data_IF_453573930703
#
_entry.id   IF_453573930703
#
_cell.length_a   1.000
_cell.length_b   1.000
_cell.length_c   1.000
_cell.angle_alpha   90.00
_cell.angle_beta   90.00
_cell.angle_gamma   90.00
#
_symmetry.space_group_name_H-M   'P 1'
#
loop_
_entity.id
_entity.type
_entity.pdbx_description
1 polymer ?
#
# COMPACT_ATOMS: atom_id res chain seq x y z
N UNK A 1 -21.56 3.67 -29.32
CA UNK A 1 -22.01 2.98 -30.36
C UNK A 1 -22.60 4.14 -31.23
N UNK A 2 -23.52 5.46 -30.62
CA UNK A 2 -23.78 6.32 -31.56
C UNK A 2 -22.64 7.39 -32.30
N UNK A 3 -21.34 7.72 -31.66
CA UNK A 3 -20.26 8.10 -32.27
C UNK A 3 -20.09 7.48 -33.90
N UNK A 4 -20.65 6.49 -34.13
CA UNK A 4 -20.45 5.42 -35.31
C UNK A 4 -20.98 6.53 -36.27
N UNK A 5 -21.93 6.64 -36.16
CA UNK A 5 -23.30 7.02 -37.20
C UNK A 5 -22.44 8.54 -38.44
N UNK A 6 -22.60 8.30 -39.59
CA UNK A 6 -22.24 8.70 -40.90
C UNK A 6 -22.60 10.55 -40.67
N UNK A 7 -23.39 11.00 -39.95
CA UNK A 7 -23.51 12.61 -40.25
C UNK A 7 -22.79 12.89 -38.75
N UNK A 8 -22.17 12.23 -37.77
CA UNK A 8 -20.85 13.00 -36.79
C UNK A 8 -20.03 13.16 -37.63
N UNK A 9 -19.64 14.52 -37.99
CA UNK A 9 -18.18 14.62 -38.76
C UNK A 9 -17.38 15.23 -37.31
N UNK A 10 -16.27 14.33 -37.20
CA UNK A 10 -15.60 14.91 -36.68
C UNK A 10 -14.40 16.70 -37.06
N UNK A 11 -14.08 16.48 -37.74
CA UNK A 11 -14.07 17.56 -38.34
C UNK A 11 -14.37 19.08 -38.44
N UNK A 12 -16.22 18.87 -38.14
CA UNK A 12 -16.81 20.12 -38.48
C UNK A 12 -16.61 20.50 -36.40
N UNK A 13 -16.42 19.71 -35.67
CA UNK A 13 -15.76 19.92 -34.37
C UNK A 13 -14.68 19.82 -33.68
N UNK A 14 -13.73 19.68 -34.28
CA UNK A 14 -11.98 19.56 -34.08
C UNK A 14 -12.19 21.52 -34.07
N UNK A 15 -11.63 21.99 -32.66
CA UNK A 15 -10.43 22.83 -32.77
C UNK A 15 -9.18 22.76 -32.73
N UNK A 16 -8.55 23.45 -33.49
CA UNK A 16 -7.23 23.54 -32.93
C UNK A 16 -6.17 24.86 -32.50
N UNK A 17 -5.90 24.33 -31.27
CA UNK A 17 -5.17 25.19 -30.77
C UNK A 17 -3.98 25.72 -31.07
N UNK A 18 -4.02 27.14 -31.79
CA UNK A 18 -2.56 27.90 -32.47
C UNK A 18 -1.56 28.07 -31.32
N UNK A 19 -0.79 27.21 -31.48
CA UNK A 19 0.66 27.55 -30.36
C UNK A 19 1.27 28.71 -30.61
N UNK A 20 1.96 29.47 -29.72
CA UNK A 20 2.80 30.59 -29.38
C UNK A 20 4.16 30.41 -30.15
N UNK A 21 4.40 28.33 -29.65
CA UNK A 21 5.79 28.08 -30.15
C UNK A 21 5.16 26.38 -30.03
N UNK A 22 5.47 25.51 -30.71
CA UNK A 22 5.57 24.17 -30.85
C UNK A 22 3.77 23.08 -31.07
N UNK A 23 3.71 22.84 -32.50
CA UNK A 23 2.42 22.42 -32.65
C UNK A 23 1.87 21.02 -31.70
N UNK A 24 1.24 21.23 -30.70
CA UNK A 24 0.17 20.26 -29.93
C UNK A 24 -0.97 20.00 -30.71
N UNK A 25 -1.13 19.10 -31.42
CA UNK A 25 -2.09 18.85 -32.07
C UNK A 25 -3.21 18.06 -31.09
N UNK A 26 -4.10 19.24 -30.97
CA UNK A 26 -5.43 18.08 -30.22
C UNK A 26 -5.41 16.78 -30.47
N UNK A 27 -5.16 15.38 -30.10
CA UNK A 27 -5.26 14.05 -29.99
C UNK A 27 -6.78 14.37 -29.47
N UNK A 28 -7.64 14.64 -30.56
CA UNK A 28 -8.63 13.64 -31.40
C UNK A 28 -7.78 12.17 -31.49
N UNK A 29 -7.77 11.38 -30.50
CA UNK A 29 -6.43 10.25 -30.51
C UNK A 29 -8.33 9.81 -31.32
N UNK A 30 -7.95 9.56 -32.67
CA UNK A 30 -9.06 8.74 -33.62
C UNK A 30 -10.07 8.35 -32.43
N UNK A 31 -11.34 9.51 -32.61
CA UNK A 31 -12.55 8.88 -32.53
C UNK A 31 -13.06 8.74 -34.04
N UNK A 32 -12.06 8.09 -34.98
CA UNK A 32 -12.37 7.52 -36.02
C UNK A 32 -12.26 5.96 -35.46
N UNK A 33 -13.32 5.30 -34.69
CA UNK A 33 -13.52 4.11 -35.02
C UNK A 33 -13.34 3.00 -35.77
N UNK A 34 -12.17 2.41 -35.90
CA UNK A 34 -12.05 1.39 -37.46
C UNK A 34 -12.92 0.19 -36.35
N UNK A 35 -13.87 -0.03 -37.37
CA UNK A 35 -15.20 -1.33 -37.46
C UNK A 35 -14.74 -2.70 -36.75
N UNK A 36 -13.42 -2.60 -36.86
CA UNK A 36 -12.35 -4.03 -36.18
C UNK A 36 -12.23 -4.02 -34.79
N UNK A 37 -11.78 -2.71 -34.50
CA UNK A 37 -11.16 -1.92 -33.06
C UNK A 37 -12.57 -1.81 -32.14
N UNK A 38 -13.43 -1.90 -32.37
CA UNK A 38 -14.75 -1.32 -31.82
C UNK A 38 -15.17 -2.45 -30.70
N UNK A 39 -14.86 -3.93 -31.02
CA UNK A 39 -15.18 -4.65 -29.78
C UNK A 39 -14.06 -4.62 -28.95
N UNK A 40 -12.94 -4.22 -29.26
CA UNK A 40 -11.59 -4.08 -28.18
C UNK A 40 -11.77 -2.91 -27.11
N UNK A 41 -12.67 -1.80 -27.87
CA UNK A 41 -12.69 -0.72 -26.73
C UNK A 41 -13.79 -0.82 -25.85
N UNK A 42 -14.86 -1.65 -26.52
CA UNK A 42 -16.25 -1.61 -25.75
C UNK A 42 -16.15 -2.99 -24.60
N UNK A 43 -14.98 -3.92 -24.80
CA UNK A 43 -14.44 -5.30 -24.19
C UNK A 43 -14.31 -4.36 -22.51
N UNK A 44 -13.84 -3.48 -22.29
CA UNK A 44 -13.85 -3.11 -21.06
C UNK A 44 -15.07 -2.69 -20.05
N UNK A 45 -15.69 -2.17 -21.12
CA UNK A 45 -17.47 -1.54 -20.36
C UNK A 45 -18.02 -2.71 -20.00
N UNK A 46 -18.12 -3.60 -21.45
CA UNK A 46 -18.98 -4.98 -21.50
C UNK A 46 -18.72 -6.04 -20.17
N UNK A 47 -16.98 -5.76 -20.02
CA UNK A 47 -16.67 -6.92 -19.06
C UNK A 47 -17.31 -6.15 -17.15
N UNK A 48 -16.93 -4.99 -17.23
CA UNK A 48 -17.67 -4.69 -15.55
C UNK A 48 -19.22 -4.55 -16.29
N UNK A 49 -19.95 -4.54 -17.09
CA UNK A 49 -21.41 -4.84 -17.14
C UNK A 49 -21.43 -6.46 -17.05
N UNK A 50 -20.49 -7.26 -17.44
CA UNK A 50 -20.90 -8.66 -17.35
C UNK A 50 -20.50 -9.00 -15.65
N UNK A 51 -19.11 -8.22 -15.15
CA UNK A 51 -19.26 -9.06 -13.54
C UNK A 51 -20.00 -7.93 -13.02
N UNK A 52 -20.94 -6.87 -12.83
CA UNK A 52 -22.14 -6.67 -12.27
C UNK A 52 -23.75 -7.31 -12.34
N UNK A 53 -23.87 -7.92 -13.42
CA UNK A 53 -24.74 -8.75 -13.99
C UNK A 53 -24.59 -9.79 -13.05
N UNK A 54 -22.98 -10.59 -13.47
CA UNK A 54 -22.96 -11.73 -12.25
C UNK A 54 -23.00 -11.76 -10.84
N UNK A 55 -22.58 -10.57 -10.47
CA UNK A 55 -22.67 -10.27 -9.19
C UNK A 55 -24.16 -10.47 -8.35
N UNK A 56 -24.99 -9.74 -9.17
CA UNK A 56 -26.30 -9.98 -9.03
C UNK A 56 -26.79 -10.85 -9.04
N UNK A 57 -26.29 -11.65 -10.38
CA UNK A 57 -26.96 -13.37 -10.13
C UNK A 57 -26.81 -14.29 -9.33
N UNK A 58 -25.45 -13.87 -8.73
CA UNK A 58 -24.89 -14.93 -8.18
C UNK A 58 -25.64 -14.50 -6.52
N UNK A 59 -26.11 -13.38 -5.85
CA UNK A 59 -27.13 -12.67 -5.07
C UNK A 59 -28.16 -13.18 -5.18
N UNK A 60 -28.71 -12.86 -6.21
CA UNK A 60 -30.33 -13.83 -6.68
C UNK A 60 -30.40 -15.35 -6.72
N UNK A 61 -29.30 -16.12 -6.69
CA UNK A 61 -29.05 -17.46 -6.91
C UNK A 61 -28.89 -17.99 -5.27
N UNK A 62 -28.16 -17.18 -4.27
CA UNK A 62 -27.42 -17.36 -3.17
C UNK A 62 -29.19 -17.14 -2.44
N UNK A 63 -29.94 -16.15 -2.97
CA UNK A 63 -30.95 -15.95 -1.54
C UNK A 63 -32.45 -16.98 -2.18
N UNK A 64 -32.65 -17.43 -3.64
CA UNK A 64 -33.56 -18.60 -3.96
C UNK A 64 -32.48 -19.56 -3.77
N UNK A 65 -31.90 -20.31 -3.21
CA UNK A 65 -31.15 -21.55 -3.04
C UNK A 65 -31.50 -21.37 -1.28
N UNK A 66 -31.38 -20.00 -0.47
CA UNK A 66 -31.90 -20.44 0.55
C UNK A 66 -33.24 -20.43 1.00
N UNK A 67 -33.97 -20.03 0.27
CA UNK A 67 -35.68 -19.65 0.30
C UNK A 67 -36.06 -21.19 -0.10
N UNK A 68 -35.77 -21.59 -0.79
CA UNK A 68 -36.17 -23.03 -1.04
C UNK A 68 -36.02 -24.06 -0.73
N UNK A 69 -35.17 -24.28 0.59
CA UNK A 69 -34.72 -24.94 1.04
C UNK A 69 -34.31 -23.80 2.84
N UNK A 70 -35.53 -23.38 3.05
CA UNK A 70 -35.76 -23.06 3.85
C UNK A 70 -34.41 -22.48 5.33
N UNK A 71 -33.47 -22.14 4.21
CA UNK A 71 -32.40 -21.86 4.96
C UNK A 71 -32.09 -20.24 5.73
N UNK A 72 -32.04 -20.17 6.98
CA UNK A 72 -31.53 -19.08 7.14
C UNK A 72 -30.30 -18.02 6.86
N UNK A 73 -30.16 -16.96 6.43
CA UNK A 73 -29.12 -16.25 6.29
C UNK A 73 -27.52 -16.62 7.32
N UNK A 74 -26.54 -16.53 7.04
CA UNK A 74 -25.66 -17.14 8.36
C UNK A 74 -25.36 -15.40 8.94
N UNK A 75 -25.22 -15.89 9.97
CA UNK A 75 -24.44 -14.71 10.80
C UNK A 75 -23.24 -14.56 11.10
N UNK A 76 -22.43 -14.75 10.16
CA UNK A 76 -21.04 -14.38 9.47
C UNK A 76 -20.58 -15.76 8.16
N UNK A 77 -20.42 -14.36 7.05
CA UNK A 77 -19.97 -14.77 6.16
C UNK A 77 -18.67 -15.47 6.06
N UNK A 78 -18.91 -16.84 6.32
CA UNK A 78 -18.03 -18.18 6.46
C UNK A 78 -17.57 -18.88 5.05
N UNK A 79 -16.46 -19.64 5.22
CA UNK A 79 -16.85 -20.60 3.50
C UNK A 79 -16.60 -22.09 4.41
N UNK A 80 -15.93 -22.04 5.69
CA UNK A 80 -16.56 -23.27 6.18
C UNK A 80 -16.81 -23.09 7.05
N UNK A 81 -18.16 -23.77 7.33
CA UNK A 81 -19.04 -23.67 8.45
C UNK A 81 -18.67 -24.61 9.72
N UNK A 82 -18.91 -24.44 11.09
CA UNK A 82 -18.32 -25.06 11.91
C UNK A 82 -17.29 -24.50 12.34
N UNK A 83 -16.15 -24.07 11.73
CA UNK A 83 -14.93 -23.88 12.32
C UNK A 83 -15.00 -22.69 13.74
N UNK A 84 -14.39 -22.92 14.56
CA UNK A 84 -14.43 -21.63 15.48
C UNK A 84 -13.25 -21.78 16.09
N UNK A 85 -13.12 -20.74 16.93
CA UNK A 85 -11.69 -20.31 17.69
C UNK A 85 -11.10 -22.23 18.74
N UNK A 86 -12.16 -22.70 19.13
CA UNK A 86 -12.15 -24.33 19.69
C UNK A 86 -11.44 -24.86 19.19
N UNK A 87 -11.45 -24.81 17.54
CA UNK A 87 -10.82 -25.80 16.95
C UNK A 87 -10.01 -25.64 16.24
N UNK A 88 -9.39 -24.29 16.32
CA UNK A 88 -7.70 -23.62 15.85
C UNK A 88 -6.63 -24.61 16.35
N UNK A 89 -6.89 -25.07 17.48
CA UNK A 89 -5.94 -25.81 18.62
C UNK A 89 -5.66 -27.27 18.34
N UNK A 90 -6.70 -27.60 17.47
CA UNK A 90 -6.82 -29.27 17.61
C UNK A 90 -5.93 -29.78 15.90
N UNK A 91 -5.54 -29.34 15.65
CA UNK A 91 -4.60 -29.91 14.29
C UNK A 91 -4.82 -28.92 13.12
N UNK A 92 -3.77 -28.91 12.16
CA UNK A 92 -3.33 -28.09 11.29
C UNK A 92 -4.49 -27.74 10.00
N UNK A 93 -5.06 -28.95 9.95
CA UNK A 93 -5.86 -29.16 8.95
C UNK A 93 -7.16 -27.82 9.64
N UNK A 94 -7.73 -27.75 10.49
CA UNK A 94 -8.82 -27.23 11.44
C UNK A 94 -7.92 -25.52 11.45
N UNK A 95 -6.65 -25.49 11.89
CA UNK A 95 -5.67 -24.19 12.16
C UNK A 95 -5.70 -23.83 10.80
N UNK A 96 -5.53 -24.09 9.46
CA UNK A 96 -5.67 -23.84 8.28
C UNK A 96 -7.12 -23.37 7.66
N UNK A 97 -8.51 -23.99 8.29
CA UNK A 97 -9.74 -23.80 7.57
C UNK A 97 -9.95 -22.49 8.55
N UNK A 98 -9.80 -22.32 9.84
CA UNK A 98 -9.93 -21.15 10.65
C UNK A 98 -9.24 -19.96 9.82
N UNK A 99 -7.73 -19.91 9.67
CA UNK A 99 -7.53 -19.21 8.57
C UNK A 99 -8.36 -18.42 7.49
N UNK A 100 -8.45 -19.80 7.57
CA UNK A 100 -8.93 -18.85 5.42
C UNK A 100 -10.62 -18.35 5.88
N UNK A 101 -11.06 -18.95 6.91
CA UNK A 101 -12.01 -17.64 7.42
C UNK A 101 -11.66 -16.91 8.07
N UNK A 102 -10.57 -16.03 8.72
CA UNK A 102 -11.18 -15.43 10.01
C UNK A 102 -9.24 -14.43 9.65
N UNK A 103 -8.85 -14.84 8.55
CA UNK A 103 -7.63 -14.26 8.57
C UNK A 103 -7.66 -12.40 8.37
N UNK A 104 -8.35 -12.21 7.69
CA UNK A 104 -8.55 -10.68 7.72
C UNK A 104 -9.10 -10.42 8.76
N UNK A 105 -10.01 -11.12 9.42
CA UNK A 105 -10.62 -10.21 11.08
C UNK A 105 -9.25 -10.93 12.22
N UNK A 106 -8.55 -11.26 11.73
CA UNK A 106 -7.08 -11.05 12.57
C UNK A 106 -5.72 -10.08 12.25
N UNK A 107 -5.39 -10.37 11.31
CA UNK A 107 -4.22 -9.39 11.24
C UNK A 107 -5.10 -8.29 9.69
N UNK A 108 -5.75 -7.63 9.51
CA UNK A 108 -6.71 -6.73 8.71
C UNK A 108 -6.04 -5.34 8.90
N UNK A 109 -5.51 -5.14 9.97
CA UNK A 109 -4.52 -3.82 10.77
C UNK A 109 -3.21 -4.23 10.23
N UNK A 110 -2.72 -5.08 10.49
CA UNK A 110 -0.99 -4.94 9.71
C UNK A 110 -1.27 -5.46 8.34
N UNK A 111 -2.44 -5.92 7.11
CA UNK A 111 -2.13 -5.81 6.06
C UNK A 111 -2.24 -4.26 5.83
N UNK A 112 -3.59 -3.74 6.38
CA UNK A 112 -3.61 -2.17 5.77
C UNK A 112 -2.41 -1.47 5.84
N UNK A 113 -1.57 -1.74 7.27
CA UNK A 113 -0.16 -0.78 7.22
C UNK A 113 0.78 -1.19 6.24
N UNK A 114 0.68 -2.61 5.70
CA UNK A 114 1.96 -2.58 4.57
C UNK A 114 1.35 -2.28 3.57
N UNK A 115 0.15 -2.63 3.44
CA UNK A 115 -0.58 -1.81 1.80
C UNK A 115 -0.18 0.07 1.65
N UNK A 116 -0.42 0.60 2.93
CA UNK A 116 0.21 1.98 3.22
C UNK A 116 1.28 2.41 2.65
N UNK A 117 2.10 1.25 3.16
CA UNK A 117 4.12 1.42 3.22
C UNK A 117 4.20 1.12 1.58
N UNK A 118 3.30 0.31 1.51
CA UNK A 118 3.72 -0.06 -0.26
C UNK A 118 2.79 1.16 -1.31
N UNK A 119 1.85 1.62 -0.93
CA UNK A 119 1.44 3.35 -1.63
C UNK A 119 2.72 4.19 -1.50
N UNK A 120 3.08 4.48 -0.44
CA UNK A 120 4.31 5.18 0.00
C UNK A 120 5.56 5.10 -0.76
N UNK A 121 5.69 3.68 -0.80
CA UNK A 121 6.91 3.06 -1.37
C UNK A 121 7.15 2.98 -2.94
N UNK A 122 5.98 2.53 -3.42
CA UNK A 122 5.46 2.70 -4.90
C UNK A 122 5.44 3.92 -5.40
N UNK A 123 4.58 5.27 -5.13
CA UNK A 123 4.81 6.48 -5.56
C UNK A 123 5.26 7.58 -5.54
N UNK A 124 5.71 7.78 -4.22
CA UNK A 124 7.20 8.50 -4.08
C UNK A 124 7.08 9.97 -4.21
N UNK A 125 5.58 10.28 -4.31
CA UNK A 125 5.09 11.92 -4.55
C UNK A 125 4.78 12.51 -3.58
N UNK A 126 4.19 13.36 -4.00
CA UNK A 126 3.46 14.60 -2.99
C UNK A 126 2.28 13.89 -2.17
N UNK A 127 1.29 13.45 -2.92
CA UNK A 127 0.38 12.29 -2.28
C UNK A 127 0.54 11.49 -1.67
N UNK A 128 1.97 10.77 -1.78
CA UNK A 128 2.35 9.56 -0.66
C UNK A 128 2.66 10.32 0.58
N UNK A 129 3.48 11.72 0.25
CA UNK A 129 3.81 12.69 1.65
C UNK A 129 2.34 12.75 2.76
N UNK A 130 1.35 13.12 1.90
CA UNK A 130 0.15 12.78 3.24
C UNK A 130 -0.29 11.47 3.52
N UNK A 131 -0.18 10.55 2.63
CA UNK A 131 -0.39 8.85 3.10
C UNK A 131 0.72 9.07 4.25
N UNK A 132 2.05 9.06 4.47
CA UNK A 132 2.65 9.28 5.28
C UNK A 132 2.55 9.87 6.26
N UNK A 133 2.24 11.09 6.49
CA UNK A 133 1.68 11.78 7.74
C UNK A 133 0.43 11.16 8.18
N UNK A 134 -0.56 11.04 7.66
CA UNK A 134 -2.12 10.20 8.20
C UNK A 134 -1.33 8.76 8.81
N UNK A 135 -0.31 8.04 8.10
CA UNK A 135 -0.13 6.73 8.74
C UNK A 135 0.81 7.07 9.94
N UNK A 136 1.67 7.71 10.31
CA UNK A 136 2.68 8.62 11.43
C UNK A 136 1.25 8.85 12.21
N UNK A 137 0.14 9.79 12.47
CA UNK A 137 -1.39 9.56 12.74
C UNK A 137 -1.55 8.58 13.54
N UNK A 138 -1.76 7.86 12.55
CA UNK A 138 -2.48 6.33 12.99
C UNK A 138 -1.79 5.85 13.89
N UNK A 139 -0.19 5.48 13.79
CA UNK A 139 0.46 4.79 14.36
C UNK A 139 0.66 5.24 15.63
N UNK A 140 0.85 6.34 15.87
CA UNK A 140 0.82 7.34 17.16
C UNK A 140 -0.37 6.64 18.40
N UNK A 141 -1.80 6.38 17.91
CA UNK A 141 -1.90 5.64 18.28
C UNK A 141 -1.93 4.28 19.10
N UNK A 142 -0.95 3.99 19.94
CA UNK A 142 -0.61 2.69 19.88
C UNK A 142 -1.85 1.35 20.67
N UNK A 143 -2.88 1.94 20.60
CA UNK A 143 -4.13 0.79 21.09
C UNK A 143 -5.07 0.57 20.18
N UNK A 144 -5.22 -0.76 19.65
CA UNK A 144 -5.74 -1.04 18.77
C UNK A 144 -7.65 -0.22 19.00
N UNK A 145 -7.74 -0.29 20.15
CA UNK A 145 -9.49 0.69 20.57
C UNK A 145 -9.48 2.23 20.22
N UNK A 146 -7.87 2.52 20.39
CA UNK A 146 -7.95 4.06 19.98
C UNK A 146 -7.65 4.62 18.90
N UNK A 147 -7.30 3.16 17.97
CA UNK A 147 -7.30 3.66 16.51
C UNK A 147 -8.13 3.04 16.21
N UNK A 148 -9.29 2.13 15.91
CA UNK A 148 -10.76 2.01 15.49
C UNK A 148 -11.63 2.96 15.88
N UNK A 149 -10.91 4.11 16.79
CA UNK A 149 -12.32 5.16 16.93
C UNK A 149 -11.55 6.44 16.07
N UNK A 150 -10.43 6.56 15.93
CA UNK A 150 -10.08 7.30 14.72
C UNK A 150 -10.03 6.79 13.10
N UNK A 151 -10.29 5.28 12.65
CA UNK A 151 -9.72 4.73 11.72
C UNK A 151 -11.21 5.70 10.47
N UNK A 152 -12.37 5.57 10.78
CA UNK A 152 -13.10 5.89 10.19
C UNK A 152 -13.03 7.26 9.29
N UNK A 153 -12.26 8.24 9.85
CA UNK A 153 -11.53 9.77 9.72
C UNK A 153 -10.61 9.18 8.40
N UNK A 154 -9.68 8.10 8.87
CA UNK A 154 -8.83 7.86 7.82
C UNK A 154 -9.19 7.24 6.57
N UNK A 155 -10.00 6.28 6.60
CA UNK A 155 -11.41 6.08 5.63
C UNK A 155 -11.59 7.47 4.73
N UNK A 156 -12.20 8.11 5.17
CA UNK A 156 -12.74 9.32 4.75
C UNK A 156 -11.33 10.34 4.01
N UNK A 157 -10.57 9.95 5.23
CA UNK A 157 -8.89 11.07 4.34
C UNK A 157 -8.71 10.53 2.88
N UNK A 158 -8.43 9.13 2.67
CA UNK A 158 -8.12 8.02 2.05
C UNK A 158 -8.73 8.40 0.93
N UNK A 159 -10.27 8.58 0.97
CA UNK A 159 -11.25 8.28 -0.23
C UNK A 159 -11.30 9.60 -0.74
N UNK A 160 -11.13 10.58 0.16
CA UNK A 160 -10.92 12.08 -0.33
C UNK A 160 -9.25 12.47 -1.21
N UNK A 161 -8.94 12.05 -0.89
CA UNK A 161 -7.41 12.05 -1.35
C UNK A 161 -7.49 11.18 -3.47
N UNK A 162 -8.25 10.31 -2.97
CA UNK A 162 -7.89 9.49 -4.06
C UNK A 162 -9.10 9.96 -5.37
N UNK A 163 -9.98 10.96 -4.76
CA UNK A 163 -10.95 11.46 -5.29
C UNK A 163 -10.40 12.70 -6.19
N UNK A 164 -9.46 13.29 -5.64
CA UNK A 164 -8.76 14.55 -5.62
C UNK A 164 -7.57 14.38 -6.56
N UNK A 165 -7.26 12.63 -6.67
CA UNK A 165 -6.26 12.48 -7.72
C UNK A 165 -6.87 12.45 -8.81
N UNK A 166 -7.82 11.82 -8.74
CA UNK A 166 -8.89 11.41 -9.77
C UNK A 166 -9.13 12.45 -10.67
N UNK A 167 -10.01 13.67 -10.13
CA UNK A 167 -9.72 15.18 -10.56
C UNK A 167 -8.67 15.84 -11.40
N UNK A 168 -7.21 15.32 -10.60
CA UNK A 168 -6.14 15.60 -11.18
C UNK A 168 -5.59 15.35 -12.13
N UNK A 169 -6.12 13.67 -12.33
CA UNK A 169 -5.52 13.18 -13.69
C UNK A 169 -6.61 13.48 -14.89
N UNK A 170 -7.73 13.91 -14.83
CA UNK A 170 -8.85 14.03 -15.62
C UNK A 170 -8.44 15.73 -16.37
N UNK A 171 -7.76 16.67 -15.35
CA UNK A 171 -7.73 18.00 -15.81
C UNK A 171 -8.18 18.79 -16.65
N UNK A 172 -8.11 19.71 -17.27
CA UNK A 172 -9.30 20.83 -17.85
C UNK A 172 -8.95 20.17 -19.44
N UNK A 173 -10.29 20.08 -19.82
CA UNK A 173 -10.25 19.69 -21.50
C UNK A 173 -9.60 20.60 -22.86
N UNK A 174 -8.76 19.88 -23.22
CA UNK A 174 -8.18 20.47 -24.11
C UNK A 174 -8.70 21.10 -24.98
N UNK A 175 -9.69 21.01 -25.27
CA UNK A 175 -10.59 21.83 -26.05
C UNK A 175 -10.75 23.38 -25.51
N UNK A 176 -10.65 23.77 -24.60
CA UNK A 176 -10.33 25.12 -24.35
C UNK A 176 -9.38 25.92 -24.54
N UNK A 177 -7.83 25.03 -25.28
CA UNK A 177 -7.06 26.03 -25.44
C UNK A 177 -6.41 26.71 -24.38
N UNK A 178 -6.83 26.73 -23.15
CA UNK A 178 -5.62 27.06 -22.16
C UNK A 178 -4.78 26.48 -21.72
N UNK A 179 -3.11 27.01 -21.06
CA UNK A 179 -2.33 26.07 -20.94
C UNK A 179 -2.65 26.80 -19.37
N UNK A 180 -1.72 25.73 -18.42
CA UNK A 180 -1.99 25.44 -17.66
C UNK A 180 -1.11 26.73 -16.65
N UNK A 181 -1.15 27.31 -15.29
CA UNK A 181 -0.70 28.02 -15.03
C UNK A 181 0.37 28.28 -14.29
N UNK A 182 1.33 26.81 -14.23
CA UNK A 182 2.39 26.29 -13.69
C UNK A 182 3.67 26.50 -14.73
N UNK A 183 3.08 26.69 -16.35
CA UNK A 183 3.70 26.75 -17.40
C UNK A 183 3.92 28.33 -17.78
N UNK A 184 3.07 28.86 -17.55
CA UNK A 184 2.69 30.23 -18.10
C UNK A 184 3.39 31.43 -17.07
N UNK A 185 3.72 31.13 -15.87
CA UNK A 185 4.16 32.14 -15.07
C UNK A 185 5.51 32.25 -15.30
N UNK A 186 5.57 33.48 -14.97
CA UNK A 186 6.74 33.94 -15.00
C UNK A 186 8.14 32.98 -14.37
N UNK A 187 8.08 32.68 -13.53
CA UNK A 187 8.56 31.33 -12.90
C UNK A 187 8.27 29.91 -13.40
N UNK A 188 8.50 29.43 -14.32
CA UNK A 188 7.55 28.18 -14.69
C UNK A 188 8.79 27.14 -14.28
N UNK A 189 7.36 26.17 -13.60
CA UNK A 189 7.94 24.90 -12.96
C UNK A 189 8.45 23.78 -13.85
N UNK A 190 9.65 23.39 -13.22
CA UNK A 190 10.48 22.17 -14.16
C UNK A 190 9.79 20.89 -14.31
N UNK A 191 9.61 20.35 -15.32
CA UNK A 191 9.00 19.54 -15.89
C UNK A 191 8.60 18.43 -14.57
N UNK A 192 9.63 18.18 -14.55
CA UNK A 192 10.48 17.31 -12.91
C UNK A 192 9.45 17.47 -11.67
N UNK A 193 9.33 18.92 -11.10
CA UNK A 193 8.44 19.29 -10.08
C UNK A 193 6.94 19.09 -10.24
N UNK A 194 6.83 19.24 -11.44
CA UNK A 194 5.25 19.12 -12.01
C UNK A 194 5.09 17.16 -11.60
N UNK A 195 5.50 16.51 -11.94
CA UNK A 195 5.33 15.20 -12.04
C UNK A 195 5.18 15.21 -10.74
N UNK A 196 6.37 15.97 -9.68
CA UNK A 196 6.54 15.31 -7.75
C UNK A 196 5.37 15.75 -7.47
N UNK A 197 4.88 16.80 -7.91
CA UNK A 197 3.50 17.40 -7.28
C UNK A 197 2.64 16.55 -7.46
N UNK A 198 2.27 16.31 -8.59
CA UNK A 198 1.26 15.29 -9.22
C UNK A 198 0.15 16.20 -9.76
N UNK A 199 0.92 17.33 -10.39
CA UNK A 199 -0.26 18.41 -11.19
C UNK A 199 -0.53 17.68 -12.53
N UNK A 200 -1.83 18.00 -13.04
CA UNK A 200 -2.12 18.00 -14.02
C UNK A 200 -1.05 18.57 -14.85
N UNK A 201 -0.88 17.65 -16.69
CA UNK A 201 -0.11 18.64 -17.53
C UNK A 201 -0.39 18.41 -18.41
N UNK A 202 -0.55 18.70 -19.65
CA UNK A 202 -0.46 18.16 -20.82
C UNK A 202 0.67 17.21 -21.57
N UNK A 203 1.63 18.37 -21.63
CA UNK A 203 3.01 17.80 -21.94
C UNK A 203 4.07 16.21 -21.11
N UNK A 204 3.33 16.20 -19.55
CA UNK A 204 3.60 15.46 -18.82
C UNK A 204 2.46 15.03 -18.13
N UNK A 205 1.94 14.34 -18.52
CA UNK A 205 0.67 13.85 -17.83
C UNK A 205 0.58 12.99 -16.77
N UNK A 206 -0.19 13.43 -15.41
CA UNK A 206 0.16 12.01 -14.09
C UNK A 206 -0.59 10.88 -14.45
N UNK A 207 0.67 9.98 -14.19
CA UNK A 207 0.38 8.51 -14.13
C UNK A 207 -0.88 7.91 -13.50
N UNK A 208 -1.91 7.57 -13.97
CA UNK A 208 -3.49 7.12 -13.51
C UNK A 208 -3.27 5.33 -12.62
N UNK A 209 -1.98 4.69 -13.36
CA UNK A 209 -1.75 3.67 -12.77
C UNK A 209 -1.70 3.45 -11.10
N UNK A 210 -1.06 4.67 -10.29
CA UNK A 210 -1.20 4.79 -8.99
C UNK A 210 -2.27 5.22 -8.17
N UNK A 211 -3.84 5.58 -8.89
CA UNK A 211 -4.69 5.42 -8.02
C UNK A 211 -5.46 4.35 -7.73
N UNK A 212 -4.78 3.18 -8.32
CA UNK A 212 -5.00 1.83 -8.14
C UNK A 212 -4.91 0.68 -7.03
N UNK A 213 -3.17 1.54 -7.00
CA UNK A 213 -2.57 1.70 -5.54
C UNK A 213 -3.44 2.14 -4.19
N UNK A 214 -3.89 3.02 -4.29
CA UNK A 214 -4.65 3.83 -3.16
C UNK A 214 -6.19 3.38 -3.54
N UNK A 215 -6.83 2.70 -4.49
CA UNK A 215 -8.16 2.17 -4.36
C UNK A 215 -8.04 1.09 -3.70
N UNK A 216 -6.88 -0.05 -3.87
CA UNK A 216 -6.82 -1.09 -3.15
C UNK A 216 -6.56 -0.91 -1.44
N UNK A 217 -5.78 0.15 -1.54
CA UNK A 217 -5.32 0.93 0.34
C UNK A 217 -6.86 1.16 1.00
N UNK A 218 -7.82 1.63 0.02
CA UNK A 218 -9.47 1.97 0.56
C UNK A 218 -10.66 0.98 0.89
N UNK A 219 -9.93 -0.15 -0.36
CA UNK A 219 -10.72 -1.19 -0.25
C UNK A 219 -10.46 -2.05 0.58
N UNK A 220 -8.86 -2.32 1.43
CA UNK A 220 -8.52 -3.03 2.76
C UNK A 220 -8.61 -1.91 3.96
N UNK A 221 -8.38 -0.78 3.70
CA UNK A 221 -9.03 -0.25 5.03
C UNK A 221 -10.68 0.03 5.73
N UNK A 222 -11.29 0.19 4.00
CA UNK A 222 -13.04 0.18 4.56
C UNK A 222 -13.47 -1.47 4.73
N UNK A 223 -12.99 -2.53 4.62
CA UNK A 223 -12.91 -3.52 5.11
C UNK A 223 -12.77 -3.83 6.64
N UNK A 224 -11.73 -3.25 6.74
CA UNK A 224 -10.96 -3.21 8.38
C UNK A 224 -11.99 -2.56 9.49
N UNK A 225 -12.69 -1.10 8.78
CA UNK A 225 -13.57 -0.80 9.43
C UNK A 225 -14.76 -1.59 9.81
N UNK A 226 -15.15 -2.14 8.76
CA UNK A 226 -16.34 -3.29 8.98
C UNK A 226 -15.69 -3.88 10.45
N UNK A 227 -14.40 -4.69 10.25
CA UNK A 227 -13.97 -5.44 11.03
C UNK A 227 -14.02 -5.13 12.82
N UNK A 228 -13.83 -3.89 12.90
CA UNK A 228 -14.03 -3.01 13.74
C UNK A 228 -15.28 -3.17 14.76
N UNK A 229 -16.48 -2.46 13.65
CA UNK A 229 -17.86 -3.25 13.78
C UNK A 229 -17.92 -4.57 14.20
N UNK A 230 -17.74 -5.51 13.65
CA UNK A 230 -17.53 -6.62 14.21
C UNK A 230 -17.30 -7.61 14.96
N UNK A 231 -16.02 -6.79 15.44
CA UNK A 231 -15.66 -7.26 16.70
C UNK A 231 -16.42 -6.93 17.79
N UNK A 232 -17.12 -5.96 17.60
CA UNK A 232 -18.53 -5.18 18.63
C UNK A 232 -19.66 -6.37 19.40
N UNK A 233 -19.37 -7.41 18.15
CA UNK A 233 -20.64 -8.78 17.83
C UNK A 233 -20.46 -9.52 18.97
N UNK A 234 -21.51 -9.96 19.99
CA UNK A 234 -20.91 -11.24 21.00
C UNK A 234 -21.11 -12.26 19.95
N UNK A 235 -21.77 -12.13 18.94
CA UNK A 235 -21.79 -13.76 18.63
C UNK A 235 -20.57 -14.13 17.67
N UNK A 236 -20.10 -12.72 16.94
CA UNK A 236 -18.64 -12.92 16.12
C UNK A 236 -17.69 -13.31 17.42
N UNK A 237 -17.30 -12.41 18.09
CA UNK A 237 -16.45 -12.57 19.41
C UNK A 237 -16.53 -14.43 19.61
N UNK A 238 -17.99 -15.01 20.00
CA UNK A 238 -17.92 -16.59 20.33
C UNK A 238 -17.43 -17.31 19.34
N UNK A 239 -17.70 -17.43 17.82
CA UNK A 239 -17.04 -17.94 16.84
C UNK A 239 -15.53 -17.63 16.36
N UNK A 240 -15.00 -16.12 16.10
CA UNK A 240 -13.80 -16.05 15.90
C UNK A 240 -12.64 -15.82 16.92
N UNK A 241 -13.50 -15.72 18.23
CA UNK A 241 -12.39 -15.26 19.67
C UNK A 241 -12.77 -14.12 19.59
N UNK A 242 -12.41 -13.40 20.75
CA UNK A 242 -11.49 -11.96 21.14
C UNK A 242 -10.61 -11.12 20.58
N UNK A 243 -10.28 -10.38 20.18
CA UNK A 243 -9.20 -9.35 19.38
C UNK A 243 -9.03 -8.04 20.46
N UNK A 244 -9.03 -8.17 21.54
CA UNK A 244 -8.80 -7.34 22.44
C UNK A 244 -7.46 -7.73 23.01
N UNK A 245 -6.39 -6.54 23.34
CA UNK A 245 -5.39 -6.19 23.48
C UNK A 245 -5.20 -6.74 24.69
N UNK A 246 -4.47 -7.89 25.31
CA UNK A 246 -4.31 -8.66 26.75
C UNK A 246 -3.62 -7.55 27.30
N UNK A 247 -3.85 -7.11 29.24
CA UNK A 247 -3.37 -6.13 29.76
C UNK A 247 -1.79 -6.36 29.47
N UNK A 248 -1.02 -5.38 29.17
CA UNK A 248 0.54 -4.96 29.40
C UNK A 248 1.42 -5.21 30.19
N UNK A 249 0.79 -5.06 31.76
CA UNK A 249 1.66 -5.51 32.97
C UNK A 249 1.77 -6.28 33.57
N UNK A 250 1.09 -8.09 32.62
CA UNK A 250 1.05 -8.89 33.51
C UNK A 250 2.21 -9.83 33.41
N UNK A 251 2.68 -10.36 34.18
CA UNK A 251 3.73 -10.69 34.05
C UNK A 251 3.63 -12.50 33.77
N UNK A 252 5.15 -13.35 33.17
CA UNK A 252 4.91 -14.25 32.60
C UNK A 252 4.04 -15.33 33.47
N UNK A 253 4.37 -15.40 34.63
CA UNK A 253 3.50 -16.30 35.54
C UNK A 253 1.89 -16.01 35.66
N UNK A 254 1.86 -14.84 36.14
CA UNK A 254 0.17 -14.31 36.48
C UNK A 254 -0.23 -14.66 34.37
N UNK A 255 0.03 -14.48 33.86
CA UNK A 255 -0.36 -14.69 32.27
C UNK A 255 -0.96 -15.99 31.94
N UNK A 256 -0.06 -17.06 32.34
CA UNK A 256 -0.17 -18.09 32.18
C UNK A 256 -0.94 -18.89 33.43
N UNK A 257 -1.92 -18.39 34.32
CA UNK A 257 -2.94 -18.91 34.98
C UNK A 257 -4.24 -18.34 34.22
N UNK A 258 -4.25 -17.04 33.60
CA UNK A 258 -5.09 -16.34 32.51
C UNK A 258 -5.38 -16.67 31.28
N UNK A 259 -4.34 -17.74 30.61
CA UNK A 259 -4.22 -18.15 29.23
C UNK A 259 -4.76 -19.12 29.21
N UNK A 260 -5.92 -19.70 28.20
CA UNK A 260 -6.99 -20.57 28.12
C UNK A 260 -6.18 -21.52 27.20
N UNK A 261 -5.02 -21.50 26.36
CA UNK A 261 -4.23 -21.86 25.99
C UNK A 261 -2.89 -23.09 26.21
N UNK A 262 -3.20 -24.38 25.87
CA UNK A 262 -2.60 -25.06 26.10
C UNK A 262 -1.46 -25.21 26.22
N UNK A 263 -0.24 -25.32 27.14
CA UNK A 263 1.52 -25.46 26.85
C UNK A 263 1.49 -26.44 25.55
N UNK A 264 2.04 -25.68 24.80
CA UNK A 264 2.74 -26.00 23.30
C UNK A 264 4.08 -26.18 23.33
N UNK A 265 5.02 -26.05 24.37
CA UNK A 265 6.60 -25.96 23.78
C UNK A 265 7.24 -27.53 24.44
N UNK A 266 6.32 -28.61 24.72
CA UNK A 266 6.71 -29.71 24.38
C UNK A 266 6.15 -30.42 22.85
N UNK A 267 6.10 -29.47 22.13
CA UNK A 267 5.78 -29.91 20.43
C UNK A 267 4.85 -31.17 20.00
N UNK A 268 4.03 -31.60 21.19
CA UNK A 268 3.04 -33.01 20.89
C UNK A 268 2.27 -33.25 19.85
N UNK A 269 2.26 -32.15 18.84
CA UNK A 269 1.37 -31.86 17.68
C UNK A 269 2.52 -30.91 16.97
N UNK A 270 2.29 -31.43 15.34
CA UNK A 270 2.98 -30.44 14.21
C UNK A 270 2.12 -29.25 14.19
N UNK A 271 1.32 -28.87 14.57
CA UNK A 271 0.59 -27.59 14.99
C UNK A 271 1.47 -27.25 16.30
N UNK A 272 1.75 -27.95 16.95
CA UNK A 272 2.79 -26.82 18.56
C UNK A 272 4.37 -27.05 17.85
N UNK A 273 4.97 -27.39 17.10
CA UNK A 273 5.68 -27.25 16.60
C UNK A 273 6.18 -26.22 15.57
N UNK A 274 4.47 -25.85 14.87
CA UNK A 274 4.62 -24.80 14.22
C UNK A 274 4.60 -23.53 15.05
N UNK A 275 3.60 -23.65 16.03
CA UNK A 275 3.80 -22.84 17.10
C UNK A 275 5.29 -22.51 17.55
N UNK A 276 6.15 -23.47 18.43
CA UNK A 276 7.13 -23.25 18.97
C UNK A 276 8.31 -22.50 17.54
N UNK A 277 7.88 -22.42 16.34
CA UNK A 277 8.64 -22.02 15.36
C UNK A 277 8.40 -20.56 15.52
N UNK A 278 7.46 -20.31 15.18
CA UNK A 278 6.78 -19.31 14.77
C UNK A 278 6.84 -17.83 16.39
N UNK A 279 6.28 -18.37 17.27
CA UNK A 279 6.22 -17.52 18.73
C UNK A 279 7.86 -17.69 19.04
N UNK A 280 8.91 -18.71 18.84
CA UNK A 280 10.19 -18.98 19.90
C UNK A 280 10.88 -18.05 18.77
N UNK A 281 11.05 -18.39 17.50
CA UNK A 281 12.33 -18.48 16.58
C UNK A 281 12.26 -17.05 15.39
N UNK A 282 11.06 -16.86 15.40
CA UNK A 282 10.45 -15.56 14.26
C UNK A 282 11.34 -14.24 14.95
N UNK A 283 11.25 -13.92 16.33
CA UNK A 283 11.74 -12.96 17.10
C UNK A 283 13.26 -12.52 16.57
N UNK A 284 14.02 -13.72 16.35
CA UNK A 284 15.07 -14.11 16.15
C UNK A 284 15.84 -13.66 14.26
N UNK A 285 14.55 -14.27 13.40
CA UNK A 285 14.64 -13.94 12.12
C UNK A 285 14.39 -12.61 11.85
N UNK A 286 13.20 -11.94 12.66
CA UNK A 286 13.04 -10.66 12.18
C UNK A 286 14.36 -9.62 12.65
N UNK A 287 14.96 -10.01 13.68
CA UNK A 287 16.16 -8.98 14.26
C UNK A 287 17.28 -9.32 12.70
N UNK A 288 17.71 -10.33 12.50
CA UNK A 288 18.44 -11.06 11.18
C UNK A 288 17.94 -10.19 9.61
N UNK A 289 16.57 -9.73 9.48
CA UNK A 289 16.45 -8.96 8.56
C UNK A 289 16.71 -7.81 8.76
N UNK A 290 16.48 -7.23 9.79
CA UNK A 290 16.66 -5.82 10.01
C UNK A 290 18.31 -5.60 10.15
N UNK A 291 19.09 -6.36 10.75
CA UNK A 291 20.19 -6.23 10.16
C UNK A 291 21.01 -6.23 8.62
N UNK A 292 20.31 -7.35 7.74
CA UNK A 292 20.02 -6.95 6.55
C UNK A 292 20.01 -5.97 6.16
N UNK A 293 19.15 -5.12 6.48
CA UNK A 293 18.45 -3.85 5.63
C UNK A 293 19.22 -2.78 6.47
N UNK A 294 20.10 -2.84 7.48
CA UNK A 294 20.47 -2.04 8.36
C UNK A 294 22.36 -2.11 7.52
N UNK A 295 22.71 -3.02 7.00
CA UNK A 295 23.87 -3.82 6.12
C UNK A 295 24.04 -3.50 4.21
N UNK A 296 22.92 -3.40 3.90
CA UNK A 296 22.58 -3.46 2.63
C UNK A 296 22.96 -2.43 1.51
N UNK A 297 22.64 -1.28 2.75
CA UNK A 297 22.96 0.02 2.06
C UNK A 297 23.97 1.13 3.08
N UNK A 298 24.83 1.75 2.69
CA UNK A 298 25.40 2.86 3.49
C UNK A 298 24.65 4.38 3.85
N UNK A 299 24.01 4.46 4.53
CA UNK A 299 23.24 6.00 4.64
C UNK A 299 23.17 6.01 5.90
N UNK A 300 22.70 7.04 7.17
CA UNK A 300 22.72 7.74 8.30
C UNK A 300 22.05 6.67 9.23
N UNK A 301 20.36 6.71 7.90
CA UNK A 301 18.89 6.02 8.50
C UNK A 301 19.61 4.61 8.72
N UNK A 302 20.52 3.70 7.97
CA UNK A 302 21.24 2.43 8.14
C UNK A 302 21.49 2.02 9.30
N UNK A 303 22.46 3.52 10.03
CA UNK A 303 23.14 3.11 11.08
C UNK A 303 22.32 3.13 12.53
N UNK A 304 20.93 3.55 12.47
CA UNK A 304 19.83 3.61 13.18
C UNK A 304 18.94 1.91 13.23
N UNK A 305 19.60 1.80 12.51
CA UNK A 305 18.92 -0.06 12.44
C UNK A 305 20.03 -0.91 12.70
N UNK A 306 21.03 -0.65 12.64
CA UNK A 306 22.13 -1.45 13.14
C UNK A 306 22.27 -1.09 14.70
N UNK A 307 22.45 -0.22 14.99
CA UNK A 307 22.16 0.33 16.44
C UNK A 307 21.13 -0.60 17.28
N UNK A 308 19.63 -0.51 17.41
CA UNK A 308 18.89 -0.77 17.18
C UNK A 308 19.00 -2.80 17.16
N UNK A 309 19.30 -3.05 15.85
CA UNK A 309 19.83 -4.57 16.10
C UNK A 309 21.11 -5.02 17.33
N UNK A 310 22.06 -4.18 17.30
CA UNK A 310 23.05 -5.07 18.17
C UNK A 310 22.60 -4.96 19.60
N UNK A 311 21.68 -3.87 19.86
CA UNK A 311 20.97 -3.59 21.19
C UNK A 311 19.53 -4.48 21.63
N UNK A 312 18.98 -5.29 20.37
CA UNK A 312 18.78 -6.01 21.00
C UNK A 312 19.27 -7.58 20.92
N UNK A 313 19.91 -7.75 19.75
CA UNK A 313 20.79 -9.29 19.77
C UNK A 313 21.54 -8.84 21.33
N UNK A 314 22.71 -7.94 21.91
CA UNK A 314 23.16 -8.22 23.42
C UNK A 314 21.98 -8.10 24.16
N UNK A 315 21.12 -7.73 24.53
CA UNK A 315 20.04 -7.51 25.85
C UNK A 315 18.88 -8.43 25.15
N UNK A 316 18.40 -8.66 24.19
CA UNK A 316 17.31 -9.29 23.76
C UNK A 316 17.08 -10.97 24.49
N UNK A 317 17.88 -11.51 25.04
CA UNK A 317 17.73 -12.97 26.12
C UNK A 317 17.09 -12.44 27.59
N UNK A 318 17.41 -11.49 27.90
CA UNK A 318 16.94 -10.71 28.67
C UNK A 318 15.44 -9.56 28.87
N UNK A 319 15.69 -9.29 27.96
CA UNK A 319 14.44 -8.60 27.37
C UNK A 319 12.91 -9.08 27.31
N UNK A 320 13.26 -10.35 27.19
CA UNK A 320 12.04 -11.34 26.48
C UNK A 320 11.35 -12.17 28.15
N UNK A 321 12.46 -12.06 29.26
CA UNK A 321 11.99 -12.48 30.35
C UNK A 321 11.48 -11.51 31.61
N UNK A 322 11.79 -10.03 30.70
CA UNK A 322 11.04 -8.67 31.28
C UNK A 322 9.54 -8.91 31.05
N UNK A 323 8.77 -7.98 31.91
CA UNK A 323 7.28 -7.68 31.48
C UNK A 323 6.99 -7.32 29.91
N UNK A 324 5.96 -7.24 29.54
CA UNK A 324 5.73 -7.05 28.09
C UNK A 324 5.71 -5.99 27.59
N UNK A 325 5.23 -4.91 28.25
CA UNK A 325 5.78 -3.87 28.28
C UNK A 325 6.81 -3.13 28.02
N UNK A 326 7.76 -3.52 28.71
CA UNK A 326 9.10 -2.92 28.35
C UNK A 326 9.83 -3.29 26.80
N UNK A 327 9.39 -4.12 26.15
CA UNK A 327 9.53 -4.97 24.97
C UNK A 327 8.80 -3.84 24.00
N UNK A 328 7.63 -4.26 23.79
CA UNK A 328 6.20 -3.08 23.47
C UNK A 328 7.41 -1.84 23.00
N UNK A 329 7.43 -1.23 24.39
CA UNK A 329 8.01 -0.08 24.66
C UNK A 329 8.88 0.36 23.19
N UNK A 330 9.99 -0.27 23.24
CA UNK A 330 11.32 -0.48 22.31
C UNK A 330 10.80 -0.84 21.49
N UNK A 331 9.89 -1.64 20.80
CA UNK A 331 9.59 -3.10 19.28
C UNK A 331 8.71 -1.10 18.84
N UNK A 332 8.02 -0.32 19.41
CA UNK A 332 7.28 0.42 18.86
C UNK A 332 8.22 2.14 18.70
N UNK A 333 9.40 2.07 19.36
CA UNK A 333 10.15 3.06 19.04
C UNK A 333 10.92 2.41 17.79
N UNK A 334 10.93 1.15 17.75
CA UNK A 334 11.30 0.53 16.05
C UNK A 334 10.69 1.21 15.00
N UNK A 335 8.84 0.84 14.93
CA UNK A 335 8.57 0.74 13.79
C UNK A 335 8.27 2.28 13.99
N UNK A 336 8.23 2.85 14.52
CA UNK A 336 7.84 4.31 14.96
C UNK A 336 9.38 5.00 14.07
N UNK A 337 10.49 4.83 14.10
CA UNK A 337 12.04 5.05 13.58
C UNK A 337 11.14 4.45 12.51
N UNK A 338 11.03 3.30 12.38
CA UNK A 338 11.21 2.65 10.10
C UNK A 338 9.92 3.74 9.68
N UNK A 339 9.28 4.32 10.13
CA UNK A 339 7.61 5.17 9.87
C UNK A 339 8.81 6.54 9.01
N UNK A 340 9.43 6.92 10.20
CA UNK A 340 9.96 8.48 10.13
C UNK A 340 11.11 8.03 8.81
N UNK A 341 12.01 6.96 9.08
CA UNK A 341 12.48 6.72 7.73
C UNK A 341 12.24 6.77 6.23
N UNK A 342 10.77 6.12 6.25
CA UNK A 342 10.52 6.22 5.19
C UNK A 342 9.83 7.58 4.92
N UNK A 343 8.75 7.95 5.46
CA UNK A 343 8.63 9.74 5.22
C UNK A 343 10.09 10.53 5.12
N UNK A 344 10.93 10.39 5.13
CA UNK A 344 12.17 11.50 5.26
C UNK A 344 12.78 10.83 3.70
N UNK A 345 12.84 9.48 3.29
CA UNK A 345 12.83 9.30 2.26
C UNK A 345 11.93 9.70 1.17
N UNK A 346 10.58 9.76 1.07
CA UNK A 346 10.02 10.24 0.68
C UNK A 346 10.44 11.75 0.49
N UNK A 347 10.64 12.61 1.62
CA UNK A 347 10.93 13.89 1.61
C UNK A 347 12.14 14.16 0.83
N UNK A 348 13.20 13.60 1.13
CA UNK A 348 14.07 13.77 0.43
C UNK A 348 14.09 13.32 -1.23
N UNK A 349 13.08 13.00 -1.89
CA UNK A 349 13.17 12.04 -3.24
C UNK A 349 12.71 13.35 -4.46
N UNK A 350 12.02 14.57 -2.96
CA UNK A 350 11.92 16.23 -3.74
C UNK A 350 13.24 16.42 -4.31
N UNK A 351 14.41 16.69 -3.44
CA UNK A 351 15.60 16.88 -3.28
C UNK A 351 16.16 15.98 -5.14
N UNK A 352 16.29 14.51 -5.05
CA UNK A 352 16.81 13.75 -5.92
C UNK A 352 16.28 13.71 -7.17
N UNK A 353 14.77 13.45 -7.53
CA UNK A 353 14.38 13.73 -8.20
C UNK A 353 13.80 15.09 -9.32
N UNK A 354 14.17 16.36 -8.33
CA UNK A 354 14.11 17.72 -9.15
C UNK A 354 14.90 18.16 -9.17
N UNK A 355 16.13 18.24 -8.18
CA UNK A 355 16.67 19.44 -8.38
C UNK A 355 18.33 18.71 -7.84
N UNK A 356 18.31 17.13 -8.91
CA UNK A 356 19.44 16.63 -9.17
C UNK A 356 20.79 17.40 -9.75
N UNK A 357 20.90 18.48 -10.38
CA UNK A 357 21.82 18.98 -11.17
C UNK A 357 22.23 20.30 -10.05
N UNK A 358 21.18 20.84 -9.84
CA UNK A 358 21.81 22.03 -8.17
C UNK A 358 22.67 20.71 -7.34
N UNK A 359 22.41 20.07 -6.90
CA UNK A 359 22.91 18.91 -5.82
C UNK A 359 24.36 18.48 -5.84
N UNK A 360 24.29 17.75 -6.93
CA UNK A 360 25.54 17.45 -7.79
C UNK A 360 26.68 18.88 -7.59
N UNK A 361 26.51 19.59 -8.12
CA UNK A 361 27.23 20.88 -7.73
C UNK A 361 27.58 21.50 -6.71
N UNK A 362 26.57 21.51 -5.82
CA UNK A 362 26.68 22.06 -4.46
C UNK A 362 27.02 21.01 -3.01
N UNK A 363 27.02 19.61 -3.52
CA UNK A 363 26.80 19.03 -2.15
C UNK A 363 26.10 17.77 -2.09
N UNK A 364 27.21 17.33 -2.94
CA UNK A 364 27.54 15.38 -3.29
C UNK A 364 28.07 14.94 -1.44
N UNK A 365 28.54 15.47 -0.83
CA UNK A 365 28.27 14.97 0.60
C UNK A 365 26.74 14.51 1.25
N UNK A 366 25.93 15.35 0.92
CA UNK A 366 24.86 15.28 1.14
C UNK A 366 24.05 14.26 0.80
N UNK A 367 24.24 14.00 -0.60
CA UNK A 367 23.61 12.57 -1.74
C UNK A 367 24.02 11.63 -1.02
N UNK A 368 25.46 11.92 -0.30
CA UNK A 368 26.05 10.33 -0.27
C UNK A 368 25.77 10.00 1.35
N UNK A 369 25.43 11.21 2.05
CA UNK A 369 24.96 10.93 4.02
C UNK A 369 23.50 10.09 3.29
N UNK A 370 22.65 10.48 2.72
CA UNK A 370 21.27 10.37 3.11
C UNK A 370 20.86 9.28 1.63
N UNK A 371 21.79 8.96 1.04
CA UNK A 371 21.93 7.88 -0.45
C UNK A 371 20.65 7.94 -0.88
N UNK A 372 20.79 9.77 -1.17
CA UNK A 372 19.16 10.39 -2.33
C UNK A 372 19.51 9.59 -3.98
N UNK A 373 18.10 9.19 -3.74
CA UNK A 373 18.20 8.72 -5.68
C UNK A 373 16.83 8.56 -5.77
N UNK A 374 16.68 8.87 -7.22
CA UNK A 374 15.28 8.84 -7.80
C UNK A 374 14.80 7.32 -8.45
N UNK A 375 13.82 6.70 -8.01
CA UNK A 375 13.59 5.26 -8.18
C UNK A 375 12.47 5.01 -9.51
N UNK A 376 11.74 6.16 -9.83
CA UNK A 376 10.59 5.89 -10.06
C UNK A 376 11.35 6.37 -12.03
N UNK A 377 10.34 5.93 -12.57
CA UNK A 377 11.26 5.75 -14.31
C UNK A 377 10.09 6.97 -14.95
N UNK A 378 10.97 7.78 -15.52
CA UNK A 378 10.24 8.72 -16.85
C UNK A 378 10.59 9.96 -15.59
N UNK A 379 11.29 10.18 -14.78
CA UNK A 379 12.04 11.61 -14.96
C UNK A 379 12.75 11.80 -15.87
N UNK A 380 13.19 13.11 -16.16
CA UNK A 380 14.37 13.45 -17.18
C UNK A 380 15.55 13.43 -16.50
N UNK A 381 16.31 12.81 -16.06
CA UNK A 381 17.48 12.55 -15.99
C UNK A 381 18.16 12.76 -17.46
N UNK A 382 18.99 13.47 -17.36
CA UNK A 382 19.74 13.45 -19.20
C UNK A 382 20.62 12.29 -19.11
N UNK A 383 20.28 11.41 -19.85
CA UNK A 383 20.99 9.82 -19.53
C UNK A 383 22.22 10.62 -20.26
N UNK A 384 23.69 9.97 -19.26
CA UNK A 384 24.69 9.32 -19.41
C UNK A 384 25.95 10.35 -20.60
N UNK A 385 26.20 11.49 -19.54
CA UNK A 385 27.27 12.16 -20.47
C UNK A 385 28.03 12.99 -19.49
N UNK A 386 27.62 13.17 -18.34
CA UNK A 386 27.76 14.47 -17.27
C UNK A 386 28.29 13.63 -15.91
N UNK A 387 28.51 12.03 -16.04
CA UNK A 387 28.47 11.90 -14.32
C UNK A 387 30.18 11.77 -14.00
N UNK A 388 30.74 11.79 -15.52
CA UNK A 388 32.19 11.10 -15.51
C UNK A 388 33.50 12.15 -14.74
N UNK A 389 33.02 13.47 -14.86
CA UNK A 389 33.67 14.29 -14.38
C UNK A 389 33.74 15.05 -13.22
N UNK A 390 32.51 15.04 -12.23
CA UNK A 390 32.69 15.58 -11.17
C UNK A 390 32.86 14.60 -9.98
N UNK A 391 33.30 13.71 -9.84
CA UNK A 391 33.91 12.93 -8.74
C UNK A 391 33.24 12.26 -7.30
N UNK A 392 31.73 12.63 -7.57
CA UNK A 392 31.00 11.72 -7.06
C UNK A 392 30.64 10.14 -7.40
N UNK A 393 32.01 9.32 -7.22
CA UNK A 393 31.86 7.69 -7.56
C UNK A 393 32.01 7.22 -6.40
N UNK A 394 31.03 5.67 -6.64
CA UNK A 394 30.70 4.78 -6.00
C UNK A 394 29.62 4.94 -4.34
N UNK A 395 28.45 4.84 -5.63
CA UNK A 395 27.97 3.56 -4.74
C UNK A 395 26.80 2.88 -5.83
N UNK A 396 26.86 2.54 -6.93
CA UNK A 396 25.79 1.76 -8.10
C UNK A 396 26.43 0.33 -7.61
N UNK A 397 25.50 0.04 -6.74
CA UNK A 397 24.82 -1.10 -7.08
C UNK A 397 23.62 -0.91 -7.76
N UNK A 398 23.32 -1.57 -8.97
CA UNK A 398 22.46 -1.28 -10.19
C UNK A 398 21.08 -1.93 -8.79
N UNK A 399 20.31 -0.84 -9.43
CA UNK A 399 18.80 -1.59 -8.95
C UNK A 399 18.87 -3.46 -9.13
N UNK A 400 19.41 -3.83 -8.32
CA UNK A 400 18.72 -5.43 -8.22
C UNK A 400 17.22 -5.21 -8.54
N UNK A 401 17.20 -6.17 -9.75
CA UNK A 401 15.93 -6.48 -9.45
C UNK A 401 15.19 -6.98 -9.03
N UNK A 402 14.91 -6.12 -8.59
CA UNK A 402 13.11 -6.21 -7.28
C UNK A 402 12.35 -6.76 -8.42
N UNK A 403 12.09 -7.63 -9.16
CA UNK A 403 10.94 -8.26 -9.08
C UNK A 403 10.02 -8.01 -7.63
N UNK A 404 9.69 -7.26 -7.76
CA UNK A 404 8.59 -6.34 -7.18
C UNK A 404 7.43 -7.63 -6.70
N UNK A 405 6.90 -7.88 -5.07
CA UNK A 405 6.00 -8.60 -4.80
C UNK A 405 4.67 -8.76 -5.65
N UNK A 406 4.42 -7.76 -6.82
CA UNK A 406 3.33 -7.90 -7.72
C UNK A 406 3.64 -9.19 -8.75
N UNK A 407 5.02 -9.81 -9.16
CA UNK A 407 5.10 -10.80 -10.24
C UNK A 407 4.92 -11.65 -9.98
N UNK A 408 4.61 -12.43 -8.35
CA UNK A 408 4.10 -13.72 -8.08
C UNK A 408 2.74 -13.98 -8.50
N UNK A 409 1.51 -12.58 -7.88
CA UNK A 409 0.43 -13.10 -7.76
C UNK A 409 -0.49 -12.21 -8.97
N UNK A 410 -0.26 -12.24 -10.62
CA UNK A 410 -0.76 -12.09 -11.67
C UNK A 410 -0.18 -12.97 -12.53
N UNK A 411 -0.60 -14.62 -12.58
CA UNK A 411 -0.27 -15.01 -14.16
C UNK A 411 -1.50 -14.96 -14.71
N UNK A 412 -1.88 -14.22 -15.73
CA UNK A 412 -3.27 -14.72 -16.76
C UNK A 412 -3.66 -13.70 -17.57
N UNK A 413 -2.92 -12.68 -18.13
CA UNK A 413 -3.78 -12.88 -19.69
C UNK A 413 -2.49 -11.81 -20.43
N UNK A 414 -1.90 -12.71 -21.16
CA UNK A 414 -1.48 -12.85 -22.83
C UNK A 414 -1.89 -13.84 -23.33
N UNK A 415 -2.92 -12.70 -24.88
CA UNK A 415 -3.31 -12.75 -25.97
C UNK A 415 -3.59 -11.59 -26.43
#
# INVERSE_FOLDING_TARGET
MMYQLKFIKPLEYSSNCTVVSMSAKCPTKDLVLNISSCVSYWQNHLMVLGLLVFDVTVHRHQLHYRLSNSLKAPLTSTIFHGITRQHFDQGIGPCLKFFTNYFYYKFGLEVCFVLALNVIGQRMDFCALFHSFALIAVLSRRRRKAIGEVWHHYCCFTASLMVIQYLLCVGIPPALCYDYPWRTFSHALTSNLIKWLYLPDFAMPPNPVFIIYDHILLLCSSLQWQVFQDENRAAVRLLAGENVEISRSLDPQALSQYTTVKNFLHCRSYLDMVKVFVFSYFFWLVLSLIFITGTTRINIFCMGYLVACFYFMLFGGNLLMQPVRYLLRLWDWLIGYTCLVIAMKNLLSLGSCVYLEGLVHNGCWLIQMFSMFCTIRGYDTRNGGGWDNLGCHLLHLPPSTTASLPQLLLPLCGI
#
